data_IF_029237530435
#
_entry.id   IF_029237530435
#
_cell.length_a   1.000
_cell.length_b   1.000
_cell.length_c   1.000
_cell.angle_alpha   90.00
_cell.angle_beta   90.00
_cell.angle_gamma   90.00
#
_symmetry.space_group_name_H-M   'P 1'
#
loop_
_entity.id
_entity.type
_entity.pdbx_description
1 polymer ?
#
# COMPACT_ATOMS: atom_id res chain seq x y z
N UNK A 1 7.55 27.19 -9.32
CA UNK A 1 8.16 25.97 -9.99
C UNK A 1 7.06 25.15 -9.53
N UNK A 2 6.41 24.99 -10.41
CA UNK A 2 5.45 23.48 -10.52
C UNK A 2 5.66 22.23 -9.90
N UNK A 3 5.96 21.75 -8.81
CA UNK A 3 6.30 20.42 -8.44
C UNK A 3 5.41 19.34 -9.54
N UNK A 4 5.95 18.68 -10.18
CA UNK A 4 5.80 17.81 -10.50
C UNK A 4 4.86 16.15 -10.05
N UNK A 5 3.71 16.22 -10.21
CA UNK A 5 2.66 15.40 -9.30
C UNK A 5 2.90 14.33 -10.18
N UNK A 6 3.67 13.08 -9.41
CA UNK A 6 3.43 11.71 -10.23
C UNK A 6 2.41 11.68 -10.00
N UNK A 7 1.21 10.95 -10.67
CA UNK A 7 0.36 10.26 -9.94
C UNK A 7 0.68 8.44 -11.00
N UNK A 8 0.58 7.90 -10.07
CA UNK A 8 0.90 5.96 -10.93
C UNK A 8 -0.57 5.41 -11.52
N UNK A 9 -1.89 6.41 -11.59
CA UNK A 9 -2.78 6.14 -11.60
C UNK A 9 -3.25 6.89 -13.16
N UNK A 10 -2.56 7.73 -13.90
CA UNK A 10 -2.39 8.36 -15.02
C UNK A 10 -1.85 8.31 -16.12
N UNK A 11 -1.05 7.22 -15.99
CA UNK A 11 -0.21 6.96 -17.14
C UNK A 11 -0.33 5.91 -18.11
N UNK A 12 -0.50 5.95 -18.95
CA UNK A 12 -0.69 4.84 -20.45
C UNK A 12 0.69 4.85 -20.80
N UNK A 13 1.09 3.54 -21.29
CA UNK A 13 0.71 2.01 -20.59
C UNK A 13 1.37 1.89 -19.31
N UNK A 14 0.67 1.49 -18.25
CA UNK A 14 0.59 0.86 -17.13
C UNK A 14 1.94 1.04 -16.78
N UNK A 15 2.93 1.87 -15.94
CA UNK A 15 4.22 1.33 -16.04
C UNK A 15 4.20 0.45 -14.27
N UNK A 16 3.18 -0.01 -13.35
CA UNK A 16 2.46 -0.60 -13.08
C UNK A 16 2.87 -1.88 -13.52
N UNK A 17 2.69 -2.86 -14.85
CA UNK A 17 3.05 -4.09 -15.42
C UNK A 17 4.62 -3.93 -15.36
N UNK A 18 5.13 -2.64 -15.41
CA UNK A 18 6.53 -3.13 -15.59
C UNK A 18 7.71 -3.20 -14.17
N UNK A 19 6.99 -2.56 -12.88
CA UNK A 19 7.22 -2.89 -11.89
C UNK A 19 8.08 -4.43 -11.75
N UNK A 20 9.25 -3.91 -11.39
CA UNK A 20 9.86 -5.92 -11.65
C UNK A 20 10.15 -6.54 -10.07
N UNK A 21 8.66 -6.27 -9.25
CA UNK A 21 7.84 -7.68 -8.42
C UNK A 21 7.15 -8.12 -9.21
N UNK A 22 6.81 -9.19 -8.67
CA UNK A 22 5.17 -10.05 -8.61
C UNK A 22 4.18 -9.91 -8.00
N UNK A 23 4.98 -9.75 -6.59
CA UNK A 23 4.09 -9.52 -5.55
C UNK A 23 4.42 -8.34 -5.17
N UNK A 24 2.91 -7.51 -4.49
CA UNK A 24 2.92 -6.09 -3.92
C UNK A 24 1.95 -6.86 -2.79
N UNK A 25 2.27 -5.96 -1.46
CA UNK A 25 1.78 -5.86 -0.16
C UNK A 25 1.22 -4.41 -0.24
N UNK A 26 0.24 -4.04 -0.13
CA UNK A 26 -0.21 -2.36 0.01
C UNK A 26 -1.47 -2.68 1.36
N UNK A 27 -0.94 -1.77 2.20
CA UNK A 27 -1.27 -1.68 3.58
C UNK A 27 -1.68 0.10 3.84
N UNK A 28 -3.48 -0.23 4.57
CA UNK A 28 -3.83 0.67 4.50
C UNK A 28 -4.74 0.96 6.18
N UNK A 29 -5.28 1.88 6.49
CA UNK A 29 -5.35 1.72 7.81
C UNK A 29 -7.50 2.41 7.34
N UNK A 30 -8.42 2.39 8.59
CA UNK A 30 -9.52 2.46 8.26
C UNK A 30 -9.94 3.90 7.98
N UNK A 31 -9.01 4.88 8.72
CA UNK A 31 -9.28 6.24 9.30
C UNK A 31 -8.40 6.76 8.70
N UNK A 32 -7.07 6.28 7.79
CA UNK A 32 -6.38 7.04 6.87
C UNK A 32 -7.65 8.37 5.58
N UNK A 33 -7.33 9.11 5.27
CA UNK A 33 -7.26 9.74 4.89
C UNK A 33 -6.92 9.51 3.42
N UNK A 34 -6.17 8.62 3.05
CA UNK A 34 -5.34 8.46 2.14
C UNK A 34 -5.98 7.00 1.30
N UNK A 35 -6.64 6.21 2.96
CA UNK A 35 -6.92 4.39 2.47
C UNK A 35 -7.54 4.50 0.93
N UNK A 36 -8.43 4.96 0.68
CA UNK A 36 -9.43 4.58 -0.51
C UNK A 36 -8.22 4.79 -2.00
N UNK A 37 -7.42 6.20 -2.25
CA UNK A 37 -6.02 6.04 -2.69
C UNK A 37 -5.08 4.74 -2.92
N UNK A 38 -4.97 3.96 -1.54
CA UNK A 38 -4.20 2.76 -1.71
C UNK A 38 -5.12 1.91 -2.23
N UNK A 39 -6.55 1.41 -2.20
CA UNK A 39 -6.91 0.75 -2.61
C UNK A 39 -7.16 0.54 -4.34
N UNK A 40 -7.64 2.00 -4.86
CA UNK A 40 -7.33 2.54 -5.74
C UNK A 40 -6.13 2.05 -6.79
N UNK A 41 -4.64 2.32 -5.88
CA UNK A 41 -3.82 1.35 -5.91
C UNK A 41 -3.54 -0.10 -6.70
N UNK A 42 -4.09 -0.65 -5.38
CA UNK A 42 -4.16 -2.03 -5.37
C UNK A 42 -4.88 -2.69 -6.47
N UNK A 43 -5.88 -1.62 -6.63
CA UNK A 43 -6.45 -2.08 -8.25
C UNK A 43 -5.93 -2.18 -9.30
N UNK A 44 -5.39 -1.33 -9.62
CA UNK A 44 -5.01 -0.77 -10.36
C UNK A 44 -3.60 -1.59 -10.89
N UNK A 45 -2.75 -2.06 -10.18
CA UNK A 45 -1.56 -3.09 -9.81
C UNK A 45 -2.04 -4.33 -10.53
N UNK A 46 -3.60 -5.06 -9.62
CA UNK A 46 -4.03 -5.70 -10.24
C UNK A 46 -4.09 -6.38 -11.43
N UNK A 47 -5.06 -4.93 -11.91
CA UNK A 47 -5.37 -5.01 -13.47
C UNK A 47 -4.21 -5.00 -14.33
N UNK A 48 -3.00 -4.41 -13.78
CA UNK A 48 -1.82 -4.47 -14.42
C UNK A 48 -1.02 -6.08 -14.35
N UNK A 49 -1.58 -7.31 -13.96
CA UNK A 49 -1.31 -8.75 -14.05
C UNK A 49 -0.13 -9.27 -12.74
N UNK A 50 -0.51 -8.28 -11.78
CA UNK A 50 0.51 -8.62 -10.52
C UNK A 50 -0.35 -8.93 -9.56
N UNK A 51 0.34 -10.05 -8.59
CA UNK A 51 -0.49 -10.41 -7.31
C UNK A 51 -0.12 -9.07 -6.55
N UNK A 52 -1.51 -9.01 -5.53
CA UNK A 52 -1.88 -7.77 -4.98
C UNK A 52 -2.17 -8.54 -3.93
N UNK A 53 -1.54 -8.04 -2.00
CA UNK A 53 -2.30 -8.04 -0.99
C UNK A 53 -2.23 -7.05 -0.60
N UNK A 54 -3.77 -7.02 -0.11
CA UNK A 54 -4.33 -5.66 0.87
C UNK A 54 -4.09 -5.83 2.64
N UNK A 55 -3.32 -5.32 3.14
CA UNK A 55 -4.03 -5.63 4.54
C UNK A 55 -4.52 -4.13 5.09
N UNK A 56 -5.73 -3.86 5.25
CA UNK A 56 -6.66 -3.06 5.85
C UNK A 56 -6.85 -3.20 7.06
N UNK A 57 -6.34 -2.03 7.90
CA UNK A 57 -6.88 -2.29 9.40
C UNK A 57 -7.37 -1.36 10.26
N UNK A 58 -8.34 -2.18 10.49
CA UNK A 58 -9.50 -1.38 11.11
C UNK A 58 -9.05 -0.43 12.25
N UNK A 59 -9.66 0.92 13.03
CA UNK A 59 -9.97 1.84 13.88
C UNK A 59 -8.92 2.71 13.53
N UNK A 60 -7.55 2.12 12.60
CA UNK A 60 -6.13 2.90 12.75
C UNK A 60 -6.05 4.34 11.82
N UNK A 61 -4.68 4.89 12.29
CA UNK A 61 -5.01 6.62 11.31
C UNK A 61 -3.51 6.20 10.58
N UNK A 62 -3.16 7.24 9.80
CA UNK A 62 -2.07 7.36 8.77
C UNK A 62 -1.06 7.15 9.94
N UNK A 63 -0.19 6.42 9.57
CA UNK A 63 0.83 5.89 9.93
C UNK A 63 0.84 5.48 11.02
N UNK A 64 -0.03 4.72 11.27
CA UNK A 64 -0.23 4.27 12.76
C UNK A 64 0.80 3.31 13.66
N UNK A 65 1.73 2.51 12.38
CA UNK A 65 2.57 1.95 12.68
C UNK A 65 4.05 2.69 13.54
N UNK A 66 4.34 4.41 12.92
CA UNK A 66 5.33 4.47 13.57
C UNK A 66 4.93 5.65 14.27
N UNK A 67 3.25 5.99 15.04
CA UNK A 67 3.21 7.11 15.65
C UNK A 67 2.37 6.22 17.26
N UNK A 68 2.13 5.04 16.61
CA UNK A 68 2.09 4.13 17.87
C UNK A 68 2.77 2.72 18.13
N UNK A 69 3.75 2.57 17.99
CA UNK A 69 4.56 1.06 17.29
C UNK A 69 4.44 0.40 18.72
N UNK A 70 4.21 0.65 20.05
CA UNK A 70 3.82 -0.33 21.04
C UNK A 70 2.25 -1.26 20.79
N UNK A 71 1.58 -0.77 19.91
CA UNK A 71 0.06 -1.24 19.88
C UNK A 71 0.20 -2.38 19.18
N UNK A 72 -0.63 -3.53 19.81
CA UNK A 72 -0.44 -4.89 18.93
C UNK A 72 -0.67 -4.75 17.57
N UNK A 73 -1.84 -3.56 16.94
CA UNK A 73 -2.11 -3.62 15.63
C UNK A 73 -0.64 -2.90 14.74
N UNK A 74 0.36 -2.41 15.39
CA UNK A 74 1.59 -2.03 14.76
C UNK A 74 2.33 -2.63 14.80
N UNK A 75 2.38 -3.81 15.98
CA UNK A 75 2.80 -4.88 16.05
C UNK A 75 3.21 -5.94 14.99
N UNK A 76 1.56 -6.34 14.65
CA UNK A 76 1.06 -6.97 13.62
C UNK A 76 0.90 -6.87 12.54
N UNK A 77 1.15 -5.26 11.58
CA UNK A 77 1.86 -4.69 10.74
C UNK A 77 2.85 -5.18 10.38
N UNK A 78 3.50 -4.54 11.47
CA UNK A 78 5.23 -4.71 11.21
C UNK A 78 5.75 -5.83 11.10
N UNK A 79 5.25 -7.39 11.64
CA UNK A 79 5.00 -8.58 11.30
C UNK A 79 4.62 -9.23 9.97
N UNK A 80 3.54 -8.38 9.94
CA UNK A 80 3.19 -9.09 8.25
C UNK A 80 4.05 -8.42 6.79
N UNK A 81 4.34 -7.22 7.57
CA UNK A 81 5.79 -6.66 6.52
C UNK A 81 6.54 -7.46 6.12
N UNK A 82 7.54 -7.53 7.65
CA UNK A 82 8.84 -8.31 7.37
C UNK A 82 8.29 -10.14 7.22
N UNK A 83 6.93 -10.81 7.28
CA UNK A 83 6.72 -11.95 6.69
C UNK A 83 6.80 -11.89 4.99
N UNK A 84 6.47 -11.05 4.67
CA UNK A 84 6.27 -10.43 3.01
C UNK A 84 7.50 -10.38 2.08
N UNK A 85 8.11 -9.82 3.03
CA UNK A 85 10.16 -9.63 2.61
C UNK A 85 10.71 -10.83 2.63
N UNK A 86 10.20 -11.82 3.59
CA UNK A 86 11.14 -13.02 3.70
C UNK A 86 10.61 -14.26 3.09
N UNK A 87 9.64 -13.69 1.97
CA UNK A 87 9.03 -14.68 0.80
C UNK A 87 9.98 -14.22 -0.81
#
# INVERSE_FOLDING_TARGET
MGKLRINPLVEKPSRLAELGCLKILVCVAEKDELRNLGICYAEAVEKSGKSVEVNDVEGEGHCFQILNPESDKAKNLINCIANFIKL
#
